data_IF_730907771636
#
_entry.id   IF_730907771636
#
_cell.length_a   1.000
_cell.length_b   1.000
_cell.length_c   1.000
_cell.angle_alpha   90.00
_cell.angle_beta   90.00
_cell.angle_gamma   90.00
#
_symmetry.space_group_name_H-M   'P 1'
#
loop_
_entity.id
_entity.type
_entity.pdbx_description
1 polymer ?
#
# COMPACT_ATOMS: atom_id res chain seq x y z
N UNK A 1 -5.69 8.34 13.24
CA UNK A 1 -6.67 6.91 14.03
C UNK A 1 -7.90 7.29 13.36
N UNK A 2 -8.43 7.69 12.65
CA UNK A 2 -9.63 7.26 11.94
C UNK A 2 -9.63 6.52 10.92
N UNK A 3 -8.80 5.96 9.80
CA UNK A 3 -8.23 5.39 8.79
C UNK A 3 -8.71 4.29 8.58
N UNK A 4 -8.30 3.16 9.91
CA UNK A 4 -8.22 2.09 10.15
C UNK A 4 -9.65 1.54 10.46
N UNK A 5 -10.79 2.63 10.59
CA UNK A 5 -12.49 1.65 11.02
C UNK A 5 -12.79 1.36 9.30
N UNK A 6 -12.78 2.27 8.28
CA UNK A 6 -13.31 2.13 7.37
C UNK A 6 -12.46 1.59 6.16
N UNK A 7 -11.26 0.94 6.55
CA UNK A 7 -10.06 0.17 5.72
C UNK A 7 -10.69 -1.45 4.89
N UNK A 8 -11.81 -1.95 5.60
CA UNK A 8 -12.23 -3.08 5.32
C UNK A 8 -14.06 -2.50 4.26
N UNK A 9 -14.04 -1.31 3.77
CA UNK A 9 -15.13 -1.03 3.18
C UNK A 9 -14.35 -0.36 2.21
N UNK A 10 -13.05 -0.08 2.41
CA UNK A 10 -12.42 0.74 0.96
C UNK A 10 -11.87 -0.97 0.14
N UNK A 11 -11.45 -1.73 0.94
CA UNK A 11 -10.71 -3.10 -0.02
C UNK A 11 -11.82 -3.72 -0.58
N UNK A 12 -13.45 -3.83 0.14
CA UNK A 12 -14.37 -4.28 -0.43
C UNK A 12 -14.62 -3.44 -1.70
N UNK A 13 -14.86 -2.34 -1.47
CA UNK A 13 -14.99 -0.90 -3.33
C UNK A 13 -13.71 -1.65 -3.98
N UNK A 14 -12.89 -2.01 -3.48
CA UNK A 14 -11.63 -1.76 -4.70
C UNK A 14 -11.54 -3.23 -5.23
N UNK A 15 -12.03 -4.16 -4.58
CA UNK A 15 -12.42 -5.70 -5.21
C UNK A 15 -13.77 -5.44 -5.93
N UNK A 16 -14.16 -4.86 -5.81
CA UNK A 16 -15.89 -4.73 -7.13
C UNK A 16 -15.07 -3.85 -8.11
N UNK A 17 -14.75 -2.75 -8.13
CA UNK A 17 -13.88 -1.92 -8.75
C UNK A 17 -13.04 -2.91 -9.94
N UNK A 18 -12.60 -3.40 -9.36
CA UNK A 18 -10.82 -4.33 -10.12
C UNK A 18 -11.43 -5.44 -10.99
N UNK A 19 -12.43 -6.30 -10.10
CA UNK A 19 -13.60 -7.38 -10.75
C UNK A 19 -14.18 -6.93 -12.14
N UNK A 20 -14.71 -5.88 -12.10
CA UNK A 20 -15.36 -5.28 -12.87
C UNK A 20 -14.37 -4.66 -14.37
N UNK A 21 -13.25 -4.77 -14.25
CA UNK A 21 -12.26 -4.11 -15.41
C UNK A 21 -11.86 -5.49 -16.15
N UNK A 22 -12.61 -4.81 -17.44
CA UNK A 22 -12.19 -5.94 -18.48
C UNK A 22 -11.01 -6.49 -18.85
N UNK A 23 -9.74 -5.62 -18.42
CA UNK A 23 -8.57 -6.23 -18.44
C UNK A 23 -7.95 -6.65 -16.97
N UNK A 24 -8.93 -7.56 -16.39
CA UNK A 24 -8.36 -7.91 -15.32
C UNK A 24 -9.05 -9.36 -14.81
N UNK A 25 -8.42 -10.26 -15.00
CA UNK A 25 -8.47 -11.93 -15.32
C UNK A 25 -8.48 -12.63 -13.82
N UNK A 26 -8.00 -12.03 -13.35
CA UNK A 26 -7.63 -12.73 -11.76
C UNK A 26 -6.86 -11.49 -10.53
N UNK A 27 -7.78 -12.12 -9.52
CA UNK A 27 -7.45 -10.98 -8.39
C UNK A 27 -7.02 -11.56 -7.06
N UNK A 28 -5.41 -11.95 -6.92
CA UNK A 28 -4.74 -12.42 -6.05
C UNK A 28 -5.03 -11.62 -4.83
N UNK A 29 -5.55 -12.12 -3.64
CA UNK A 29 -5.75 -11.24 -2.17
C UNK A 29 -5.43 -11.84 -1.24
N UNK A 30 -4.13 -11.17 -0.58
CA UNK A 30 -3.62 -12.14 0.50
C UNK A 30 -4.49 -11.11 1.85
N UNK A 31 -5.30 -12.23 2.90
CA UNK A 31 -5.88 -12.22 3.95
C UNK A 31 -5.25 -12.46 5.25
N UNK A 32 -5.43 -12.19 6.69
CA UNK A 32 -4.78 -12.73 7.48
C UNK A 32 -5.66 -12.56 8.55
N UNK A 33 -7.48 -13.43 8.38
CA UNK A 33 -8.43 -13.92 8.72
C UNK A 33 -9.36 -14.35 8.23
N UNK A 34 -10.19 -15.53 8.54
CA UNK A 34 -11.08 -15.94 8.01
C UNK A 34 -12.51 -15.04 7.61
N UNK A 35 -12.65 -14.00 8.78
CA UNK A 35 -13.60 -12.40 8.23
C UNK A 35 -13.07 -11.71 6.99
N UNK A 36 -11.60 -11.28 7.03
CA UNK A 36 -11.51 -11.11 5.73
C UNK A 36 -11.76 -11.58 4.39
N UNK A 37 -11.47 -12.76 4.51
CA UNK A 37 -11.62 -13.66 3.67
C UNK A 37 -13.25 -13.48 3.30
N UNK A 38 -14.23 -14.27 4.20
CA UNK A 38 -16.45 -14.12 3.86
C UNK A 38 -16.05 -12.81 3.60
N UNK A 39 -15.59 -12.07 3.71
CA UNK A 39 -16.24 -10.23 3.33
C UNK A 39 -15.79 -10.18 2.07
N UNK A 40 -14.39 -10.67 1.55
CA UNK A 40 -14.13 -10.41 0.19
C UNK A 40 -14.92 -11.21 -0.79
N UNK A 41 -15.09 -12.65 -0.34
CA UNK A 41 -15.89 -13.48 -1.06
C UNK A 41 -17.09 -12.80 -1.37
N UNK A 42 -17.83 -12.14 -0.20
CA UNK A 42 -19.62 -11.77 -0.04
C UNK A 42 -19.10 -10.67 -1.61
N UNK A 43 -18.41 -10.41 -1.59
CA UNK A 43 -18.38 -8.81 -2.19
C UNK A 43 -17.66 -8.82 -4.35
N UNK A 44 -17.44 -9.83 -4.44
CA UNK A 44 -17.12 -10.34 -5.46
C UNK A 44 -18.31 -10.45 -6.53
N UNK A 45 -17.90 -10.31 -7.95
CA UNK A 45 -18.75 -9.73 -8.66
C UNK A 45 -20.41 -9.18 -8.54
N UNK A 46 -20.05 -8.22 -7.53
CA UNK A 46 -21.39 -7.27 -7.22
C UNK A 46 -20.70 -6.12 -7.93
N UNK A 47 -21.18 -5.42 -7.86
CA UNK A 47 -21.22 -3.89 -8.81
C UNK A 47 -21.02 -3.05 -7.68
N UNK A 48 -20.28 -1.52 -8.06
CA UNK A 48 -19.45 -0.40 -7.36
C UNK A 48 -20.46 -0.40 -7.04
N UNK A 49 -21.12 0.91 -6.00
CA UNK A 49 -22.16 1.56 -6.25
C UNK A 49 -21.23 3.37 -5.92
N UNK A 50 -21.81 4.45 -6.36
CA UNK A 50 -21.35 5.78 -6.56
C UNK A 50 -20.46 6.32 -5.22
N UNK A 51 -21.34 5.32 -3.69
CA UNK A 51 -20.95 6.26 -2.76
C UNK A 51 -19.77 5.80 -2.39
N UNK A 52 -19.16 4.15 -3.27
CA UNK A 52 -18.20 3.10 -2.95
C UNK A 52 -17.05 4.08 -3.63
N UNK A 53 -16.93 4.20 -4.88
CA UNK A 53 -16.65 4.89 -6.16
C UNK A 53 -15.81 6.12 -5.11
N UNK A 54 -16.76 6.86 -4.64
CA UNK A 54 -16.50 7.81 -3.69
C UNK A 54 -15.76 7.99 -2.31
N UNK A 55 -16.14 6.42 -2.06
CA UNK A 55 -14.74 5.81 -0.96
C UNK A 55 -13.61 6.21 -1.34
N UNK A 56 -13.79 5.00 -2.30
CA UNK A 56 -12.07 4.61 -3.04
C UNK A 56 -11.25 5.92 -3.39
N UNK A 57 -12.20 7.15 -4.11
CA UNK A 57 -11.58 8.58 -4.22
C UNK A 57 -10.71 9.24 -3.09
N UNK A 58 -11.49 9.45 -2.27
CA UNK A 58 -10.88 9.76 -1.12
C UNK A 58 -9.90 9.05 -0.13
N UNK A 59 -10.17 7.80 0.00
CA UNK A 59 -9.08 6.95 0.59
C UNK A 59 -7.87 6.52 -0.22
N UNK A 60 -7.63 6.45 -2.01
CA UNK A 60 -6.75 6.09 -2.62
C UNK A 60 -5.89 7.18 -2.87
N UNK A 61 -6.64 8.29 -3.55
CA UNK A 61 -5.61 9.66 -4.18
C UNK A 61 -4.47 9.64 -3.05
N UNK A 62 -5.08 10.05 -1.62
CA UNK A 62 -4.18 11.06 -0.67
C UNK A 62 -2.83 9.77 -0.77
N UNK A 63 -3.06 8.27 -0.40
CA UNK A 63 -2.17 7.53 -0.25
C UNK A 63 -1.28 7.22 -1.32
N UNK A 64 -1.40 7.56 -2.55
CA UNK A 64 -0.13 7.25 -3.62
C UNK A 64 0.53 8.30 -3.63
N UNK A 65 0.75 9.65 -2.89
CA UNK A 65 1.78 10.35 -2.71
C UNK A 65 2.78 9.88 -1.78
N UNK A 66 2.50 8.57 -0.85
CA UNK A 66 3.65 8.32 0.04
C UNK A 66 3.82 6.88 -0.29
N UNK A 67 3.32 6.07 -1.79
CA UNK A 67 3.70 4.72 -2.13
C UNK A 67 4.87 4.58 -2.65
N UNK A 68 5.81 4.11 -2.38
CA UNK A 68 6.81 3.39 -3.01
C UNK A 68 6.74 2.75 -3.68
N UNK A 69 6.60 2.44 -4.83
CA UNK A 69 6.61 1.10 -6.07
C UNK A 69 7.81 0.56 -6.18
N UNK A 70 8.96 0.79 -5.74
CA UNK A 70 9.96 0.41 -6.01
C UNK A 70 10.77 0.61 -7.48
N UNK A 71 10.27 1.37 -8.31
CA UNK A 71 10.18 1.87 -9.50
C UNK A 71 11.75 2.55 -9.93
N UNK A 72 12.53 2.95 -8.52
CA UNK A 72 14.08 3.48 -9.29
C UNK A 72 13.79 4.87 -9.46
N UNK A 73 12.54 5.91 -10.12
CA UNK A 73 12.89 6.70 -10.56
C UNK A 73 13.62 8.07 -9.42
N UNK A 74 13.17 7.78 -8.29
CA UNK A 74 13.68 8.72 -6.90
C UNK A 74 15.33 8.32 -7.00
N UNK A 75 16.00 7.73 -7.38
CA UNK A 75 17.49 7.28 -7.18
C UNK A 75 18.17 8.57 -7.96
N UNK A 76 18.04 9.56 -8.01
CA UNK A 76 18.42 11.02 -8.36
C UNK A 76 18.35 12.19 -7.19
N UNK A 77 18.42 12.00 -6.12
CA UNK A 77 18.84 12.78 -4.63
C UNK A 77 20.10 13.11 -5.10
N UNK A 78 20.08 14.80 -4.97
CA UNK A 78 21.53 15.69 -4.93
C UNK A 78 22.28 15.40 -3.77
N UNK A 79 21.36 14.79 -2.68
CA UNK A 79 22.30 14.81 -1.16
C UNK A 79 22.67 12.70 -1.21
N UNK A 80 22.03 12.23 -2.43
CA UNK A 80 23.32 11.01 -2.03
C UNK A 80 22.33 10.28 -1.47
N UNK A 81 20.64 10.77 -1.73
CA UNK A 81 20.00 9.64 -0.49
C UNK A 81 19.38 8.50 -0.99
N UNK A 82 19.60 7.01 -0.34
CA UNK A 82 19.58 5.85 -0.94
C UNK A 82 17.59 5.88 -0.81
N UNK A 83 16.73 6.76 -1.48
CA UNK A 83 15.42 6.63 -0.61
C UNK A 83 14.61 5.50 -1.13
N UNK A 84 14.93 4.71 -2.44
CA UNK A 84 14.26 3.32 -2.61
C UNK A 84 14.17 2.36 -1.19
N UNK A 85 15.51 2.37 -0.91
CA UNK A 85 15.57 1.65 0.54
C UNK A 85 15.08 1.93 1.89
N UNK A 86 15.11 2.90 1.82
CA UNK A 86 14.47 4.09 3.20
C UNK A 86 13.13 3.49 2.96
N UNK A 87 12.57 3.83 1.37
CA UNK A 87 10.79 3.46 1.60
C UNK A 87 10.67 2.17 1.58
N UNK A 88 11.41 1.28 1.27
CA UNK A 88 11.72 -0.54 1.53
C UNK A 88 11.32 -0.88 3.47
N UNK A 89 12.50 0.20 3.77
CA UNK A 89 12.34 -0.10 5.35
C UNK A 89 11.53 0.29 5.90
N UNK A 90 10.60 1.93 5.32
CA UNK A 90 9.21 2.00 6.12
C UNK A 90 8.25 1.15 6.09
N UNK A 91 8.24 0.34 4.61
CA UNK A 91 7.22 -0.68 4.41
C UNK A 91 7.65 -1.75 5.20
N UNK A 92 8.53 -2.45 5.33
CA UNK A 92 8.65 -3.65 6.73
C UNK A 92 8.29 -3.32 8.11
N UNK A 93 8.56 -1.44 8.54
CA UNK A 93 7.62 -1.28 9.54
C UNK A 93 5.85 -1.31 9.56
N UNK A 94 5.62 -1.24 8.59
CA UNK A 94 4.35 -0.98 8.44
C UNK A 94 3.79 -1.91 8.33
N UNK A 95 4.44 -3.05 7.67
CA UNK A 95 4.07 -4.72 7.39
C UNK A 95 4.17 -5.30 9.33
N UNK A 96 4.56 -4.61 10.35
CA UNK A 96 4.94 -4.75 11.72
C UNK A 96 6.14 -5.48 11.92
N UNK A 97 7.02 -5.55 10.85
CA UNK A 97 8.22 -6.22 10.72
C UNK A 97 9.54 -5.59 11.36
N UNK A 98 9.56 -4.88 12.66
CA UNK A 98 10.68 -4.18 13.42
C UNK A 98 11.78 -4.23 13.28
N UNK A 99 12.19 -5.66 13.55
CA UNK A 99 13.70 -6.21 13.46
C UNK A 99 13.99 -6.01 12.12
N UNK A 100 13.44 -6.14 10.95
CA UNK A 100 13.51 -6.16 9.51
C UNK A 100 14.33 -4.89 8.91
N UNK A 101 12.86 -3.98 9.32
CA UNK A 101 13.33 -2.74 8.85
C UNK A 101 15.02 -2.23 9.73
N UNK A 102 15.16 -2.26 10.91
CA UNK A 102 16.34 -1.85 11.48
C UNK A 102 16.96 -2.26 11.05
N UNK A 103 17.53 -3.79 10.58
CA UNK A 103 18.59 -4.63 10.00
C UNK A 103 18.97 -3.91 8.20
N UNK A 104 17.80 -3.70 8.00
CA UNK A 104 18.04 -3.05 6.33
C UNK A 104 18.18 -2.11 6.90
N UNK A 105 17.90 -0.95 7.45
CA UNK A 105 18.06 0.33 7.29
C UNK A 105 19.90 0.30 8.00
N UNK A 106 20.09 -0.66 8.86
CA UNK A 106 21.41 -0.18 9.21
C UNK A 106 22.15 -0.83 7.97
N UNK A 107 21.74 -1.08 7.37
CA UNK A 107 23.10 -1.59 5.66
C UNK A 107 23.17 -0.45 4.88
N UNK A 108 22.37 0.59 5.06
CA UNK A 108 22.29 1.43 4.22
C UNK A 108 23.55 3.08 4.74
N UNK A 109 24.28 3.16 4.16
CA UNK A 109 25.63 3.81 4.32
C UNK A 109 24.55 5.22 4.95
N UNK A 110 25.55 6.12 6.23
CA UNK A 110 24.94 7.13 6.83
C UNK A 110 24.62 8.41 6.09
N UNK A 111 26.00 8.51 5.06
CA UNK A 111 25.64 9.52 4.18
C UNK A 111 25.19 9.46 2.97
N UNK A 112 24.11 8.42 3.14
CA UNK A 112 23.10 8.09 2.17
C UNK A 112 21.52 7.95 3.04
N UNK A 113 21.48 8.24 4.10
CA UNK A 113 19.92 8.21 4.62
C UNK A 113 19.85 9.61 4.37
N UNK A 114 18.48 9.83 4.99
CA UNK A 114 17.52 10.77 5.27
C UNK A 114 18.16 11.81 6.50
N UNK A 115 19.26 11.76 6.98
CA UNK A 115 20.02 12.73 7.99
C UNK A 115 20.74 13.76 6.78
N UNK A 116 20.75 13.67 5.76
CA UNK A 116 21.56 14.01 4.82
C UNK A 116 20.10 15.09 4.05
N UNK A 117 19.10 15.48 4.63
CA UNK A 117 18.37 16.19 4.01
C UNK A 117 17.49 17.00 5.29
#
# INVERSE_FOLDING_TARGET
>A
MTHDQEKPKVVAAGLKKLLQNKNVDTLLIGTSNVQELERNIAVAGKRLTKSEASLLDRYVTPTLASLCTMCGKCSVCPQGVEIADIMRCGAYLERGELELAKEEYRTIPISSTALNC
#
